data_IF_298222221031
#
_entry.id   IF_298222221031
#
_cell.length_a   1.000
_cell.length_b   1.000
_cell.length_c   1.000
_cell.angle_alpha   90.00
_cell.angle_beta   90.00
_cell.angle_gamma   90.00
#
_symmetry.space_group_name_H-M   'P 1'
#
loop_
_entity.id
_entity.type
_entity.pdbx_description
1 polymer ?
#
# COMPACT_ATOMS: atom_id res chain seq x y z
N UNK A 1 4.43 -21.14 17.77
CA UNK A 1 5.21 -20.06 18.09
C UNK A 1 4.40 -18.69 17.36
N UNK A 2 4.82 -17.15 18.10
CA UNK A 2 3.97 -16.16 17.41
C UNK A 2 4.79 -15.88 16.53
N UNK A 3 3.90 -15.21 15.32
CA UNK A 3 5.04 -14.67 14.21
C UNK A 3 5.28 -13.07 14.87
N UNK A 4 6.43 -12.38 14.80
CA UNK A 4 6.33 -10.92 15.17
C UNK A 4 6.90 -10.34 13.57
N UNK A 5 6.57 -9.31 13.71
CA UNK A 5 6.95 -8.33 12.96
C UNK A 5 8.77 -7.69 12.65
N UNK A 6 9.37 -8.00 12.09
CA UNK A 6 10.72 -7.73 11.61
C UNK A 6 10.58 -5.78 11.19
N UNK A 7 9.94 -5.93 10.71
CA UNK A 7 9.69 -3.91 10.81
C UNK A 7 10.11 -3.31 11.86
N UNK A 8 10.47 -2.08 11.78
CA UNK A 8 10.37 -1.43 13.30
C UNK A 8 9.35 -0.75 13.31
N UNK A 9 8.62 -0.75 14.63
CA UNK A 9 7.20 0.01 15.12
C UNK A 9 7.03 1.78 15.09
N UNK A 10 7.44 1.96 13.30
CA UNK A 10 6.66 3.17 13.39
C UNK A 10 5.69 4.26 12.79
N UNK A 11 5.02 4.93 13.81
CA UNK A 11 4.43 6.09 13.14
C UNK A 11 4.40 6.20 11.53
N UNK A 12 3.77 6.89 10.82
CA UNK A 12 3.91 7.33 9.68
C UNK A 12 4.49 8.64 9.50
N UNK A 13 4.75 9.80 10.18
CA UNK A 13 5.01 10.63 10.03
C UNK A 13 6.80 10.35 10.27
N UNK A 14 6.90 8.95 10.99
CA UNK A 14 8.30 8.90 11.10
C UNK A 14 8.94 7.96 9.96
N UNK A 15 7.94 7.05 9.77
CA UNK A 15 8.29 6.42 8.01
C UNK A 15 8.12 7.54 7.16
N UNK A 16 7.57 8.75 7.60
CA UNK A 16 8.02 9.83 5.52
C UNK A 16 9.19 10.65 6.29
N UNK A 17 9.76 10.66 7.47
CA UNK A 17 10.82 11.68 7.69
C UNK A 17 12.34 10.68 7.78
N UNK A 18 12.11 9.51 8.20
CA UNK A 18 12.85 8.23 7.75
C UNK A 18 13.20 8.44 6.36
N UNK A 19 12.02 8.27 5.15
CA UNK A 19 12.57 8.14 3.77
C UNK A 19 12.73 8.95 3.27
N UNK A 20 12.47 10.60 3.27
CA UNK A 20 12.73 11.90 3.23
C UNK A 20 11.34 12.23 1.86
N UNK A 21 10.97 11.46 1.72
CA UNK A 21 9.97 11.61 0.29
C UNK A 21 8.67 11.53 1.35
N UNK A 22 7.59 12.22 0.98
CA UNK A 22 5.96 12.05 1.46
C UNK A 22 5.33 11.47 0.21
N UNK A 23 5.21 12.18 -0.64
CA UNK A 23 4.66 11.36 -2.04
C UNK A 23 5.31 9.92 -2.32
N UNK A 24 6.58 9.49 -2.27
CA UNK A 24 6.44 8.29 -2.14
C UNK A 24 6.41 7.35 -2.01
N UNK A 25 6.11 7.79 -0.05
CA UNK A 25 5.71 7.13 1.41
C UNK A 25 4.41 6.56 0.28
N UNK A 26 3.53 7.61 0.31
CA UNK A 26 2.26 7.40 -0.38
C UNK A 26 1.69 6.84 -1.51
N UNK A 27 2.61 6.86 -2.38
CA UNK A 27 3.43 5.83 -3.71
C UNK A 27 3.16 4.22 -3.27
N UNK A 28 4.17 4.34 -2.60
CA UNK A 28 4.04 2.67 -1.70
C UNK A 28 3.19 2.24 -1.51
N UNK A 29 2.31 3.02 -0.34
CA UNK A 29 1.29 2.29 0.37
C UNK A 29 -0.11 2.28 -1.12
N UNK A 30 -0.45 3.26 -1.72
CA UNK A 30 -1.43 3.05 -3.22
C UNK A 30 -0.79 1.62 -3.96
N UNK A 31 0.57 1.54 -4.10
CA UNK A 31 1.15 0.11 -4.69
C UNK A 31 0.80 -1.13 -3.73
N UNK A 32 0.83 -1.15 -2.60
CA UNK A 32 0.72 -2.27 -2.04
C UNK A 32 0.04 -2.50 -1.95
N UNK A 33 -1.32 -1.89 -1.95
CA UNK A 33 -2.70 -1.84 -1.46
C UNK A 33 -3.33 -2.60 -2.73
N UNK A 34 -2.84 -1.81 -4.09
CA UNK A 34 -2.85 -2.47 -5.41
C UNK A 34 -2.97 -4.02 -5.47
N UNK A 35 -1.31 -4.53 -4.89
CA UNK A 35 -0.88 -5.83 -4.53
C UNK A 35 -1.75 -6.86 -3.92
N UNK A 36 -2.49 -5.80 -2.74
CA UNK A 36 -3.40 -6.96 -2.37
C UNK A 36 -4.71 -7.17 -3.12
N UNK A 37 -5.47 -6.02 -3.78
CA UNK A 37 -6.55 -6.56 -4.56
C UNK A 37 -6.32 -7.37 -6.03
N UNK A 38 -5.04 -7.56 -6.73
CA UNK A 38 -4.88 -7.64 -7.84
C UNK A 38 -4.07 -9.10 -8.09
N UNK A 39 -3.05 -9.76 -6.88
CA UNK A 39 -2.27 -10.31 -6.80
C UNK A 39 -2.79 -12.07 -6.88
N UNK A 40 -3.95 -12.05 -5.81
CA UNK A 40 -5.13 -12.94 -5.80
C UNK A 40 -5.59 -13.66 -6.95
N UNK A 41 -5.44 -12.85 -7.79
CA UNK A 41 -6.40 -12.76 -9.13
C UNK A 41 -5.31 -13.67 -10.36
N UNK A 42 -3.78 -13.76 -9.70
CA UNK A 42 -2.65 -14.20 -10.30
C UNK A 42 -2.40 -15.59 -8.99
N UNK A 43 -2.92 -15.78 -8.28
CA UNK A 43 -2.05 -16.87 -7.53
C UNK A 43 -1.17 -16.28 -6.84
N UNK A 44 -0.58 -14.95 -6.42
CA UNK A 44 0.44 -14.69 -5.99
C UNK A 44 -0.07 -14.29 -4.45
N UNK A 45 -1.41 -14.00 -4.08
CA UNK A 45 -1.19 -13.95 -3.11
C UNK A 45 -2.94 -14.39 -2.24
N UNK A 46 -2.98 -14.75 -1.21
CA UNK A 46 -4.51 -15.14 -0.51
C UNK A 46 -5.44 -13.72 -0.81
N UNK A 47 -6.65 -13.77 -1.06
CA UNK A 47 -7.13 -13.39 -1.08
C UNK A 47 -7.94 -12.65 0.41
N UNK A 48 -7.64 -10.96 0.46
CA UNK A 48 -8.28 -10.15 1.72
C UNK A 48 -9.24 -9.07 1.59
N UNK A 49 -10.07 -8.86 2.22
CA UNK A 49 -10.85 -8.44 2.09
C UNK A 49 -10.65 -7.03 2.95
N UNK A 50 -11.10 -5.92 1.34
CA UNK A 50 -10.98 -4.47 1.44
C UNK A 50 -12.12 -3.66 1.87
N UNK A 51 -12.02 -3.25 3.02
CA UNK A 51 -13.28 -2.21 3.27
C UNK A 51 -13.40 -1.55 1.98
N UNK A 52 -14.67 -0.72 1.52
CA UNK A 52 -14.87 0.23 0.40
C UNK A 52 -14.27 1.54 1.31
N UNK A 53 -14.27 1.94 2.19
CA UNK A 53 -13.58 3.46 2.65
C UNK A 53 -12.37 2.98 1.85
N UNK A 54 -11.71 2.03 2.42
CA UNK A 54 -9.89 1.75 1.82
C UNK A 54 -9.95 2.27 0.42
N UNK A 55 -10.87 0.96 -0.19
CA UNK A 55 -11.00 1.02 -1.63
C UNK A 55 -11.36 2.50 -2.56
N UNK A 56 -12.20 3.16 -1.86
CA UNK A 56 -12.42 4.54 -2.47
C UNK A 56 -11.40 5.86 -1.69
N UNK A 57 -10.44 5.14 -0.99
CA UNK A 57 -9.22 6.29 -0.50
C UNK A 57 -8.06 5.71 -1.82
N UNK A 58 -7.92 4.54 -1.76
CA UNK A 58 -7.63 4.33 -3.03
C UNK A 58 -7.57 4.57 -4.35
N UNK A 59 -8.52 4.69 -4.67
CA UNK A 59 -9.44 5.53 -6.16
C UNK A 59 -9.37 6.93 -6.00
N UNK A 60 -8.99 7.66 -5.22
CA UNK A 60 -8.98 9.07 -4.83
C UNK A 60 -7.50 9.58 -4.89
N UNK A 61 -6.71 8.58 -4.13
CA UNK A 61 -5.25 9.03 -4.30
C UNK A 61 -4.75 8.31 -5.29
N UNK A 62 -4.78 7.31 -6.43
CA UNK A 62 -4.76 7.35 -7.97
C UNK A 62 -5.23 8.43 -8.71
N UNK A 63 -6.37 9.25 -8.59
CA UNK A 63 -6.60 9.88 -9.15
C UNK A 63 -6.26 10.84 -8.97
N UNK A 64 -5.40 11.55 -7.98
CA UNK A 64 -4.84 12.55 -7.18
C UNK A 64 -3.04 12.66 -7.92
N UNK A 65 -2.93 11.23 -8.39
CA UNK A 65 -1.45 11.37 -9.42
C UNK A 65 -0.31 10.63 -8.09
N UNK A 66 -1.10 9.36 -7.27
CA UNK A 66 -0.16 9.19 -6.91
C UNK A 66 0.28 7.35 -7.21
N UNK A 67 0.47 7.52 -8.28
CA UNK A 67 0.13 6.35 -9.41
C UNK A 67 1.85 6.09 -9.24
N UNK A 68 3.28 6.33 -9.16
CA UNK A 68 4.65 5.98 -9.84
C UNK A 68 4.91 4.42 -9.06
N UNK A 69 4.31 3.89 -7.96
CA UNK A 69 4.24 2.29 -8.03
C UNK A 69 3.40 1.24 -8.39
N UNK A 70 2.40 1.82 -8.89
CA UNK A 70 1.58 1.02 -9.29
C UNK A 70 2.07 -0.33 -10.27
N UNK A 71 1.13 -1.41 -10.46
CA UNK A 71 1.65 -2.34 -11.70
C UNK A 71 1.07 -2.20 -12.35
N UNK A 72 2.06 -2.31 -13.59
CA UNK A 72 1.46 -2.43 -14.79
C UNK A 72 0.67 -3.34 -15.27
N UNK A 73 -0.43 -3.47 -16.30
CA UNK A 73 -1.22 -4.40 -16.51
C UNK A 73 -1.03 -5.08 -17.97
#
# INVERSE_FOLDING_TARGET
>A
MEAVCASEPLELDDCIKSIGDEKLVVDMLVGDLQRVIEYPKLGFAVEQEVSADVYDAYERLVRAGFDSRLVAG
#
